data_IF_326458597015
#
_entry.id   IF_326458597015
#
_cell.length_a   1.000
_cell.length_b   1.000
_cell.length_c   1.000
_cell.angle_alpha   90.00
_cell.angle_beta   90.00
_cell.angle_gamma   90.00
#
_symmetry.space_group_name_H-M   'P 1'
#
loop_
_entity.id
_entity.type
_entity.pdbx_description
1 polymer ?
#
# COMPACT_ATOMS: atom_id res chain seq x y z
N UNK A 1 23.62 -19.39 -27.32
CA UNK A 1 22.55 -19.57 -28.22
C UNK A 1 22.81 -20.49 -29.18
N UNK A 2 23.78 -20.82 -30.01
CA UNK A 2 23.96 -21.21 -30.91
C UNK A 2 23.78 -22.80 -30.45
N UNK A 3 24.23 -23.21 -29.28
CA UNK A 3 23.70 -24.53 -28.62
C UNK A 3 22.48 -24.83 -28.37
N UNK A 4 21.64 -23.93 -28.07
CA UNK A 4 20.16 -24.11 -27.45
C UNK A 4 19.09 -23.45 -28.51
N UNK A 5 19.41 -23.68 -29.71
CA UNK A 5 18.23 -23.87 -30.97
C UNK A 5 17.03 -22.75 -31.04
N UNK A 6 17.83 -21.89 -29.97
CA UNK A 6 16.49 -20.41 -29.10
C UNK A 6 16.32 -19.55 -30.15
N UNK A 7 16.54 -19.56 -31.75
CA UNK A 7 16.29 -18.60 -32.83
C UNK A 7 17.54 -18.08 -33.10
N UNK A 8 17.23 -16.97 -33.97
CA UNK A 8 18.28 -15.93 -34.29
C UNK A 8 18.14 -14.56 -33.61
N UNK A 9 18.94 -13.70 -33.04
CA UNK A 9 18.88 -12.95 -32.17
C UNK A 9 20.20 -11.64 -32.74
N UNK A 10 20.14 -10.44 -33.34
CA UNK A 10 21.32 -9.57 -33.59
C UNK A 10 21.76 -8.93 -32.15
N UNK A 11 22.47 -8.62 -32.03
CA UNK A 11 22.99 -7.52 -30.84
C UNK A 11 23.96 -6.58 -31.29
N UNK A 12 23.30 -5.56 -30.55
CA UNK A 12 23.99 -4.45 -30.81
C UNK A 12 25.18 -3.46 -30.04
N UNK A 13 26.64 -3.58 -29.95
CA UNK A 13 27.49 -3.59 -29.06
C UNK A 13 27.45 -1.90 -28.63
N UNK A 14 27.34 -1.51 -28.01
CA UNK A 14 26.80 0.05 -27.57
C UNK A 14 28.14 0.50 -27.35
N UNK A 15 29.15 0.30 -27.43
CA UNK A 15 30.94 0.63 -27.13
C UNK A 15 31.23 0.81 -28.41
N UNK A 16 31.16 0.08 -29.76
CA UNK A 16 31.71 0.32 -30.94
C UNK A 16 30.51 0.63 -32.42
N UNK A 17 29.26 0.63 -31.65
CA UNK A 17 28.15 1.08 -32.58
C UNK A 17 27.91 2.49 -33.01
N UNK A 18 28.18 2.80 -34.82
CA UNK A 18 28.13 3.90 -35.21
C UNK A 18 26.54 4.84 -35.40
N UNK A 19 26.85 6.11 -34.92
CA UNK A 19 25.09 6.55 -35.48
C UNK A 19 25.93 7.89 -36.26
N UNK A 20 24.97 7.88 -37.18
CA UNK A 20 24.77 9.14 -37.81
C UNK A 20 24.07 10.24 -36.85
N UNK A 21 24.79 11.19 -37.11
CA UNK A 21 24.00 12.25 -36.37
C UNK A 21 22.74 12.66 -36.60
N UNK A 22 21.97 13.04 -35.88
CA UNK A 22 20.23 13.54 -36.25
C UNK A 22 20.48 15.16 -37.15
N UNK A 23 19.79 15.06 -38.20
CA UNK A 23 19.56 16.24 -38.74
C UNK A 23 18.43 17.35 -38.17
N UNK A 24 18.53 18.03 -37.18
CA UNK A 24 17.45 19.00 -36.93
C UNK A 24 16.65 19.67 -37.63
N UNK A 25 17.21 19.91 -39.04
CA UNK A 25 16.08 20.34 -40.11
C UNK A 25 14.68 19.78 -39.95
N UNK A 26 14.76 18.34 -39.59
CA UNK A 26 13.69 17.43 -40.10
C UNK A 26 12.64 17.80 -38.63
N UNK A 27 13.09 18.47 -37.62
CA UNK A 27 12.04 18.99 -36.64
C UNK A 27 10.81 19.31 -36.99
N UNK A 28 11.12 20.16 -37.97
CA UNK A 28 10.34 21.53 -38.39
C UNK A 28 9.81 21.49 -39.78
N UNK A 29 10.39 19.85 -40.31
CA UNK A 29 10.58 19.93 -41.79
C UNK A 29 9.24 20.62 -42.52
N UNK A 30 7.72 19.42 -41.99
CA UNK A 30 6.66 19.42 -42.60
C UNK A 30 5.89 19.13 -41.10
N UNK A 31 4.48 20.27 -41.56
CA UNK A 31 3.36 19.91 -39.72
C UNK A 31 3.06 18.45 -40.50
N UNK A 32 3.10 17.49 -39.17
CA UNK A 32 2.76 16.13 -39.31
C UNK A 32 3.90 15.21 -39.04
N UNK A 33 5.07 15.46 -39.23
CA UNK A 33 6.47 15.00 -39.23
C UNK A 33 7.33 15.35 -38.23
N UNK A 34 7.53 13.87 -37.15
CA UNK A 34 8.69 14.41 -36.45
C UNK A 34 9.77 13.43 -36.23
N UNK A 35 10.80 13.40 -35.97
CA UNK A 35 11.60 12.27 -35.84
C UNK A 35 11.42 11.36 -34.94
N UNK A 36 11.66 9.97 -35.37
CA UNK A 36 11.65 8.92 -34.46
C UNK A 36 12.12 9.34 -32.91
N UNK A 37 12.75 9.48 -33.00
CA UNK A 37 13.87 10.03 -31.92
C UNK A 37 13.25 10.45 -30.89
N UNK A 38 12.44 11.72 -31.09
CA UNK A 38 11.56 12.66 -30.74
C UNK A 38 10.08 12.14 -29.80
N UNK A 39 9.97 11.16 -30.33
CA UNK A 39 8.84 10.39 -30.20
C UNK A 39 8.79 9.18 -29.06
N UNK A 40 10.43 8.92 -28.67
CA UNK A 40 10.57 7.59 -27.43
C UNK A 40 11.15 8.28 -26.86
N UNK A 41 10.95 7.47 -25.19
CA UNK A 41 11.69 7.75 -24.60
C UNK A 41 12.64 6.13 -24.37
N UNK A 42 13.40 6.80 -23.37
CA UNK A 42 14.99 5.49 -23.22
C UNK A 42 15.65 5.95 -22.08
N UNK A 43 16.27 5.49 -21.80
CA UNK A 43 17.59 5.67 -20.89
C UNK A 43 19.42 6.25 -20.99
N UNK A 44 19.60 6.99 -20.83
CA UNK A 44 20.44 7.76 -21.49
C UNK A 44 21.84 6.62 -21.98
N UNK A 45 21.86 5.82 -21.12
CA UNK A 45 22.84 4.34 -21.32
C UNK A 45 22.56 3.80 -22.58
N UNK A 46 21.50 3.35 -22.84
CA UNK A 46 21.24 3.19 -24.63
C UNK A 46 20.74 3.93 -25.75
N UNK A 47 21.58 4.85 -25.52
CA UNK A 47 21.15 6.22 -26.22
C UNK A 47 22.06 6.08 -27.88
N UNK A 48 23.06 5.24 -28.16
CA UNK A 48 23.83 5.00 -29.26
C UNK A 48 22.75 3.80 -29.81
N UNK A 49 22.16 2.99 -29.38
CA UNK A 49 21.13 1.93 -29.59
C UNK A 49 20.19 2.44 -30.45
N UNK A 50 19.53 3.44 -29.40
CA UNK A 50 18.19 3.84 -30.12
C UNK A 50 18.72 4.98 -31.68
N UNK A 51 19.25 5.68 -31.25
CA UNK A 51 19.90 7.03 -32.39
C UNK A 51 20.25 5.77 -33.81
N UNK A 52 21.02 4.52 -33.40
CA UNK A 52 21.22 3.55 -35.02
C UNK A 52 20.36 2.78 -35.00
N UNK A 53 19.02 2.85 -33.93
CA UNK A 53 17.82 1.94 -34.76
C UNK A 53 16.57 3.09 -35.29
N UNK A 54 16.23 4.20 -34.87
CA UNK A 54 15.87 5.63 -35.37
C UNK A 54 16.28 6.39 -36.71
N UNK A 55 17.19 6.60 -36.43
CA UNK A 55 18.52 7.84 -37.01
C UNK A 55 17.11 8.62 -37.53
N UNK A 56 17.36 9.32 -38.63
CA UNK A 56 16.40 10.56 -39.04
C UNK A 56 15.22 9.57 -39.42
N UNK A 57 14.85 8.86 -39.12
CA UNK A 57 13.44 8.53 -39.46
C UNK A 57 12.47 9.15 -39.12
N UNK A 58 11.31 9.45 -39.90
CA UNK A 58 10.55 10.25 -39.48
C UNK A 58 9.03 9.57 -39.15
N UNK A 59 8.07 9.96 -38.21
CA UNK A 59 7.28 9.53 -37.66
C UNK A 59 6.40 10.11 -38.41
N UNK A 60 5.40 10.09 -39.04
CA UNK A 60 4.37 10.87 -40.43
C UNK A 60 2.87 10.51 -40.03
N UNK A 61 2.23 11.53 -39.53
CA UNK A 61 0.91 11.37 -39.37
C UNK A 61 0.03 10.44 -40.09
N UNK A 62 0.06 10.66 -41.21
CA UNK A 62 -0.67 10.34 -42.33
C UNK A 62 0.74 9.73 -44.00
N UNK A 63 -0.65 8.82 -44.69
CA UNK A 63 0.47 8.67 -46.30
C UNK A 63 0.80 9.55 -46.89
N UNK A 64 -0.12 11.24 -47.04
CA UNK A 64 0.02 11.87 -48.16
C UNK A 64 1.49 12.97 -47.37
N UNK A 65 1.57 12.74 -45.67
CA UNK A 65 2.82 13.47 -45.32
C UNK A 65 3.82 12.95 -45.51
N UNK A 66 3.99 11.02 -45.48
CA UNK A 66 4.82 10.78 -45.53
C UNK A 66 5.47 11.18 -47.05
N UNK A 67 4.68 10.78 -48.01
CA UNK A 67 4.83 11.02 -49.51
C UNK A 67 5.52 12.28 -50.21
N UNK A 68 4.86 13.18 -49.33
CA UNK A 68 5.29 14.85 -49.40
C UNK A 68 6.62 14.98 -49.21
N UNK A 69 7.16 14.41 -47.68
CA UNK A 69 8.69 14.09 -47.22
C UNK A 69 9.50 13.79 -48.17
N UNK A 70 9.13 12.27 -48.58
CA UNK A 70 9.83 11.50 -49.77
C UNK A 70 10.75 11.71 -51.02
N UNK A 71 8.97 12.35 -51.56
CA UNK A 71 9.07 12.26 -52.98
C UNK A 71 8.98 14.24 -53.28
N UNK A 72 8.06 14.69 -53.01
CA UNK A 72 7.91 15.66 -53.34
C UNK A 72 8.86 16.97 -53.06
N UNK A 73 9.46 16.70 -51.74
CA UNK A 73 10.77 17.31 -51.23
C UNK A 73 12.05 16.36 -51.36
N UNK A 74 11.73 15.30 -52.02
CA UNK A 74 13.46 14.98 -52.34
C UNK A 74 14.08 14.16 -51.88
N UNK A 75 13.52 14.28 -50.03
CA UNK A 75 14.33 13.62 -48.67
C UNK A 75 14.71 12.37 -49.36
N UNK A 76 15.95 11.88 -48.52
CA UNK A 76 16.43 10.47 -48.42
C UNK A 76 16.34 10.22 -47.54
N UNK A 77 14.87 9.84 -46.61
CA UNK A 77 14.83 9.87 -45.09
C UNK A 77 13.89 7.86 -45.37
N UNK A 78 13.57 7.66 -43.81
CA UNK A 78 13.07 6.77 -44.00
C UNK A 78 11.35 7.58 -43.28
N UNK A 79 9.99 7.25 -43.86
CA UNK A 79 9.15 7.63 -43.30
C UNK A 79 8.52 6.51 -42.79
N UNK A 80 7.36 6.59 -41.84
CA UNK A 80 6.62 5.67 -41.13
C UNK A 80 5.38 6.22 -41.00
N UNK A 81 4.17 5.43 -41.12
CA UNK A 81 3.19 6.58 -40.80
C UNK A 81 2.56 6.00 -39.77
N UNK A 82 1.07 6.27 -38.66
CA UNK A 82 0.37 5.94 -37.65
C UNK A 82 0.21 4.28 -38.21
N UNK A 83 -0.65 4.62 -39.34
CA UNK A 83 -0.77 3.13 -39.60
C UNK A 83 -0.01 2.07 -40.22
N UNK A 84 1.00 2.37 -39.99
CA UNK A 84 2.13 1.15 -39.90
C UNK A 84 3.11 1.20 -41.02
N UNK A 85 2.53 2.14 -42.30
CA UNK A 85 2.86 1.88 -43.30
C UNK A 85 4.78 2.37 -43.64
N UNK A 86 5.54 2.14 -44.58
CA UNK A 86 7.07 2.39 -44.42
C UNK A 86 7.14 2.85 -45.14
N UNK A 87 7.69 3.98 -45.99
CA UNK A 87 8.78 3.96 -47.10
C UNK A 87 10.43 4.12 -46.40
N UNK A 88 10.73 3.36 -47.20
CA UNK A 88 12.32 3.08 -47.01
C UNK A 88 13.02 4.38 -48.01
N UNK A 89 14.96 4.87 -47.97
CA UNK A 89 15.01 5.73 -48.43
C UNK A 89 15.48 5.06 -49.46
N UNK A 90 15.47 3.91 -50.01
CA UNK A 90 15.20 3.16 -51.53
C UNK A 90 14.35 3.59 -52.29
N UNK A 91 13.13 4.15 -51.82
CA UNK A 91 11.62 4.49 -52.25
C UNK A 91 10.82 3.35 -52.03
N UNK A 92 11.17 2.13 -51.60
CA UNK A 92 9.96 0.68 -51.43
C UNK A 92 8.92 1.26 -50.25
N UNK A 93 7.98 1.08 -50.98
CA UNK A 93 6.99 1.13 -49.39
C UNK A 93 6.54 -0.32 -49.47
N UNK A 94 6.78 -0.32 -47.73
CA UNK A 94 6.54 -1.74 -47.14
C UNK A 94 5.29 -1.29 -46.71
N UNK A 95 3.81 -2.09 -46.56
CA UNK A 95 2.38 -1.71 -46.08
C UNK A 95 1.57 -3.23 -46.00
N UNK A 96 0.97 -3.04 -44.92
CA UNK A 96 0.38 -4.18 -44.83
C UNK A 96 -0.78 -4.16 -43.69
N UNK A 97 -1.83 -3.99 -43.69
CA UNK A 97 -2.26 -4.66 -42.24
C UNK A 97 -2.30 -6.24 -41.68
N UNK A 98 -1.12 -6.08 -40.78
CA UNK A 98 -0.78 -6.97 -39.96
C UNK A 98 -2.18 -7.50 -39.13
N UNK A 99 -2.24 -8.51 -39.33
CA UNK A 99 -3.30 -9.07 -38.04
C UNK A 99 -2.99 -9.18 -36.28
N UNK A 100 -1.77 -9.04 -36.85
CA UNK A 100 -0.96 -8.82 -35.45
C UNK A 100 -0.80 -7.14 -35.09
N UNK A 101 -1.60 -6.52 -34.91
CA UNK A 101 -1.56 -4.91 -34.45
C UNK A 101 -0.12 -5.05 -33.42
N UNK A 102 0.28 -4.06 -33.85
CA UNK A 102 2.07 -3.58 -32.74
C UNK A 102 1.61 -3.24 -31.37
N UNK A 103 -0.02 -3.31 -30.97
CA UNK A 103 -0.42 -2.67 -29.85
C UNK A 103 -0.26 -4.09 -28.65
N UNK A 104 0.16 -5.61 -28.93
CA UNK A 104 0.65 -6.28 -28.64
C UNK A 104 1.90 -6.77 -27.49
N UNK A 105 2.54 -5.71 -28.52
CA UNK A 105 4.28 -5.35 -27.09
C UNK A 105 4.17 -4.89 -26.62
N UNK A 106 3.58 -3.67 -26.37
CA UNK A 106 3.36 -2.29 -25.48
C UNK A 106 2.29 -2.89 -24.59
N UNK A 107 1.37 -3.71 -24.89
CA UNK A 107 0.82 -4.76 -23.41
C UNK A 107 1.66 -5.34 -22.48
N UNK A 108 2.28 -6.31 -23.64
CA UNK A 108 3.52 -6.81 -22.75
C UNK A 108 3.91 -6.31 -21.54
N UNK A 109 4.60 -4.88 -21.76
CA UNK A 109 5.41 -3.44 -21.02
C UNK A 109 4.33 -3.40 -20.15
N UNK A 110 3.36 -2.83 -20.35
CA UNK A 110 2.08 -2.54 -18.92
C UNK A 110 2.21 -3.47 -18.27
N UNK A 111 1.99 -5.00 -18.34
CA UNK A 111 1.73 -6.13 -17.92
C UNK A 111 2.92 -6.21 -17.21
N UNK A 112 4.06 -6.12 -17.43
CA UNK A 112 5.22 -6.28 -16.71
C UNK A 112 5.49 -5.29 -15.65
N UNK A 113 5.21 -3.97 -15.56
CA UNK A 113 4.94 -3.03 -15.18
C UNK A 113 3.99 -3.17 -14.12
N UNK A 114 2.72 -3.32 -14.22
CA UNK A 114 2.34 -3.78 -13.52
C UNK A 114 2.37 -5.08 -11.75
N UNK A 115 3.07 -5.87 -12.95
CA UNK A 115 3.44 -7.37 -11.99
C UNK A 115 4.63 -6.87 -11.13
N UNK A 116 5.90 -5.97 -11.16
CA UNK A 116 6.42 -4.93 -10.60
C UNK A 116 5.98 -4.74 -9.28
N UNK A 117 5.19 -3.83 -10.27
CA UNK A 117 4.31 -2.91 -9.18
C UNK A 117 3.58 -3.88 -7.64
N UNK A 118 2.96 -4.99 -8.56
CA UNK A 118 2.22 -5.97 -7.71
C UNK A 118 3.23 -6.49 -6.50
N UNK A 119 4.79 -6.65 -7.36
CA UNK A 119 5.60 -7.39 -5.90
C UNK A 119 5.93 -6.01 -5.17
N UNK A 120 6.23 -5.24 -5.14
CA UNK A 120 6.58 -4.14 -4.80
C UNK A 120 5.35 -4.12 -3.62
N UNK A 121 3.98 -3.89 -3.80
CA UNK A 121 3.57 -3.63 -2.89
C UNK A 121 2.91 -4.98 -1.95
N UNK A 122 3.51 -6.00 -2.20
CA UNK A 122 3.49 -7.29 -1.66
C UNK A 122 4.67 -7.00 -0.34
N UNK A 123 5.72 -6.80 -1.15
CA UNK A 123 6.76 -6.58 -0.41
C UNK A 123 6.90 -5.77 1.13
N UNK A 124 6.08 -4.89 0.42
CA UNK A 124 5.80 -3.33 1.42
C UNK A 124 4.73 -4.11 2.95
N UNK A 125 3.63 -4.88 2.22
CA UNK A 125 2.54 -5.62 2.71
C UNK A 125 3.52 -6.71 4.33
N UNK A 126 4.53 -6.97 3.42
CA UNK A 126 4.91 -7.88 4.56
C UNK A 126 6.02 -7.02 5.21
N UNK A 127 6.59 -6.09 5.12
CA UNK A 127 7.34 -5.64 6.11
C UNK A 127 6.48 -4.62 7.00
N UNK A 128 5.14 -4.39 6.77
CA UNK A 128 4.35 -3.64 7.47
C UNK A 128 4.09 -4.40 8.87
N UNK A 129 3.56 -5.89 7.90
CA UNK A 129 3.61 -7.04 9.13
C UNK A 129 4.47 -7.84 10.02
N UNK A 130 5.62 -7.70 9.35
CA UNK A 130 6.91 -7.46 10.59
C UNK A 130 7.22 -6.38 11.66
N UNK A 131 7.01 -5.54 10.95
CA UNK A 131 6.62 -4.53 11.88
C UNK A 131 5.55 -4.19 13.12
N UNK A 132 5.11 -5.15 12.59
CA UNK A 132 3.49 -5.34 13.66
C UNK A 132 3.98 -6.44 15.24
N UNK A 133 5.17 -6.01 15.41
CA UNK A 133 5.05 -6.86 17.11
C UNK A 133 3.92 -6.39 17.68
N UNK A 134 2.79 -5.93 17.52
CA UNK A 134 1.39 -5.22 18.92
C UNK A 134 0.74 -6.49 19.04
N UNK A 135 0.83 -7.57 18.39
CA UNK A 135 -0.72 -8.59 18.67
C UNK A 135 -0.14 -9.06 19.93
N UNK A 136 1.36 -9.96 20.19
CA UNK A 136 1.43 -9.98 21.95
C UNK A 136 1.49 -9.13 23.34
N UNK A 137 2.03 -7.98 22.73
CA UNK A 137 1.45 -7.02 23.68
C UNK A 137 0.20 -6.35 23.83
N UNK A 138 -0.89 -6.07 22.61
CA UNK A 138 -2.25 -6.26 22.74
C UNK A 138 -2.99 -7.18 24.19
N UNK A 139 -2.41 -8.45 23.52
CA UNK A 139 -2.99 -9.78 24.22
C UNK A 139 -2.51 -10.05 25.34
N UNK A 140 -1.26 -9.17 25.59
CA UNK A 140 -1.14 -9.60 26.75
C UNK A 140 -1.94 -8.35 28.05
N UNK A 141 -1.84 -7.26 27.60
CA UNK A 141 -2.67 -6.04 28.10
C UNK A 141 -4.22 -6.49 28.27
N UNK A 142 -4.34 -7.17 27.68
CA UNK A 142 -6.07 -7.56 27.36
C UNK A 142 -6.39 -8.51 28.91
N UNK A 143 -5.43 -9.68 28.53
CA UNK A 143 -5.20 -10.55 29.95
C UNK A 143 -5.29 -10.31 31.34
N UNK A 144 -4.34 -9.23 31.01
CA UNK A 144 -4.46 -8.53 32.69
C UNK A 144 -5.62 -7.72 32.76
N UNK A 145 -6.18 -6.83 32.35
CA UNK A 145 -7.21 -6.23 32.16
C UNK A 145 -8.72 -7.26 32.31
N UNK A 146 -8.56 -8.31 31.57
CA UNK A 146 -9.83 -9.42 32.20
C UNK A 146 -9.31 -9.56 33.81
N UNK A 147 -7.99 -9.81 34.02
CA UNK A 147 -7.95 -10.42 35.25
C UNK A 147 -8.25 -9.26 36.57
N UNK A 148 -7.62 -8.01 36.12
CA UNK A 148 -8.20 -6.95 36.95
C UNK A 148 -9.90 -6.72 37.02
N UNK A 149 -10.65 -6.93 36.16
CA UNK A 149 -11.76 -6.67 35.93
C UNK A 149 -12.64 -7.62 36.90
N UNK A 150 -12.54 -8.65 36.74
CA UNK A 150 -12.68 -10.17 38.03
C UNK A 150 -12.27 -10.21 39.41
N UNK A 151 -11.20 -9.23 39.63
CA UNK A 151 -10.77 -9.04 40.49
C UNK A 151 -11.70 -8.51 41.69
N UNK A 152 -11.57 -7.00 40.68
CA UNK A 152 -12.67 -6.09 40.55
C UNK A 152 -13.94 -6.71 41.18
N UNK A 153 -15.03 -7.28 40.58
CA UNK A 153 -16.09 -8.06 40.70
C UNK A 153 -15.69 -8.40 42.44
N UNK A 154 -14.98 -9.48 42.50
CA UNK A 154 -14.91 -10.18 43.63
C UNK A 154 -14.93 -9.17 45.04
N UNK A 155 -13.93 -8.21 44.85
CA UNK A 155 -13.74 -7.27 45.73
C UNK A 155 -14.87 -7.01 46.30
N UNK A 156 -15.71 -6.04 44.98
CA UNK A 156 -17.13 -5.23 45.49
C UNK A 156 -17.66 -6.21 45.68
N UNK A 157 -18.36 -7.56 45.72
CA UNK A 157 -19.28 -8.50 46.11
C UNK A 157 -18.87 -8.70 48.02
N UNK A 158 -17.38 -8.81 47.84
CA UNK A 158 -16.76 -8.56 49.34
C UNK A 158 -17.59 -7.71 50.12
N UNK A 159 -16.85 -6.25 49.73
CA UNK A 159 -17.23 -4.96 50.08
C UNK A 159 -18.93 -5.13 50.62
N UNK A 160 -19.88 -5.55 49.65
CA UNK A 160 -21.15 -5.11 49.86
C UNK A 160 -21.66 -6.15 50.93
N UNK A 161 -21.39 -7.77 50.91
CA UNK A 161 -21.29 -8.88 52.13
C UNK A 161 -21.10 -8.55 53.29
N UNK A 162 -19.65 -7.72 53.51
CA UNK A 162 -18.96 -6.53 54.94
C UNK A 162 -20.31 -5.69 55.42
N UNK A 163 -20.15 -4.66 54.43
CA UNK A 163 -21.31 -3.47 54.56
C UNK A 163 -22.72 -4.15 55.11
N UNK A 164 -23.47 -5.15 54.49
CA UNK A 164 -24.46 -5.38 55.07
C UNK A 164 -24.37 -6.15 56.52
N UNK A 165 -23.39 -6.78 56.50
CA UNK A 165 -23.32 -7.60 57.61
C UNK A 165 -23.24 -6.47 59.46
N UNK A 166 -22.00 -5.55 58.73
CA UNK A 166 -21.60 -4.32 59.42
C UNK A 166 -22.52 -3.70 59.93
N UNK A 167 -23.77 -3.45 58.83
CA UNK A 167 -25.29 -2.76 59.19
C UNK A 167 -25.97 -3.37 60.17
N UNK A 168 -26.34 -4.89 59.71
CA UNK A 168 -26.34 -5.73 60.92
C UNK A 168 -26.47 -5.69 62.37
N UNK A 169 -25.24 -5.86 62.50
CA UNK A 169 -24.22 -5.93 63.84
C UNK A 169 -24.49 -4.19 64.49
N UNK A 170 -24.41 -3.32 64.06
CA UNK A 170 -24.92 -1.89 64.17
C UNK A 170 -26.23 -1.91 64.57
N UNK A 171 -27.47 -2.44 63.97
CA UNK A 171 -28.87 -2.31 64.12
C UNK A 171 -29.50 -3.21 65.42
N UNK A 172 -28.34 -3.85 65.94
CA UNK A 172 -28.66 -4.78 66.87
C UNK A 172 -27.79 -4.69 68.32
N UNK A 173 -26.34 -3.85 67.84
CA UNK A 173 -26.22 -3.13 69.13
C UNK A 173 -27.43 -1.65 69.70
N UNK A 174 -27.53 -1.14 68.42
CA UNK A 174 -28.53 -0.31 69.02
C UNK A 174 -29.84 -0.51 69.52
N UNK A 175 -30.01 -1.90 69.44
CA UNK A 175 -31.22 -2.17 70.25
C UNK A 175 -30.52 -2.87 71.08
N UNK A 176 -29.59 -3.62 71.94
CA UNK A 176 -29.36 -3.86 73.26
C UNK A 176 -28.74 -2.96 73.86
N UNK A 177 -28.31 -1.44 73.39
CA UNK A 177 -27.99 -0.06 73.99
C UNK A 177 -29.52 0.21 74.68
N UNK A 178 -30.52 0.36 73.46
CA UNK A 178 -31.92 0.41 74.28
C UNK A 178 -32.73 -0.64 75.21
N UNK A 179 -32.82 -1.38 75.45
CA UNK A 179 -32.75 -2.94 76.37
C UNK A 179 -32.11 -2.02 77.61
N UNK A 180 -30.66 -2.04 77.58
CA UNK A 180 -30.00 -1.92 78.46
C UNK A 180 -30.36 -0.23 79.13
N UNK A 181 -30.42 0.68 78.32
CA UNK A 181 -30.96 1.85 78.94
C UNK A 181 -32.37 1.26 79.72
N UNK A 182 -33.61 0.94 79.25
CA UNK A 182 -34.66 0.37 79.64
C UNK A 182 -34.62 -0.19 80.91
N UNK A 183 -33.65 -1.65 81.20
CA UNK A 183 -33.43 -2.25 82.25
C UNK A 183 -32.29 -1.76 83.35
N UNK A 184 -31.56 -0.23 83.24
CA UNK A 184 -30.97 0.22 83.93
C UNK A 184 -31.84 0.73 85.03
N UNK A 185 -33.00 1.58 84.64
CA UNK A 185 -33.73 2.02 85.91
C UNK A 185 -34.36 0.86 86.94
N UNK A 186 -34.56 0.16 85.92
CA UNK A 186 -35.19 -1.32 87.04
C UNK A 186 -34.39 -1.58 87.71
N UNK A 187 -33.34 -2.11 87.64
CA UNK A 187 -31.86 -2.78 88.37
C UNK A 187 -31.58 -1.79 89.45
N UNK A 188 -31.76 -0.47 89.37
CA UNK A 188 -31.65 0.40 90.59
C UNK A 188 -32.58 0.44 91.27
N UNK A 189 -33.93 0.12 90.69
CA UNK A 189 -34.94 0.37 91.50
C UNK A 189 -35.53 -1.05 92.64
N UNK A 190 -34.58 -1.99 91.92
CA UNK A 190 -34.47 -3.44 92.26
C UNK A 190 -33.03 -3.48 93.74
N UNK A 191 -32.04 -2.60 93.57
CA UNK A 191 -30.91 -2.94 93.98
C UNK A 191 -31.19 -1.74 95.43
N UNK A 192 -32.08 -0.52 95.41
CA UNK A 192 -32.44 0.30 96.35
C UNK A 192 -33.63 0.04 97.11
N UNK A 193 -34.47 -0.60 96.66
CA UNK A 193 -35.08 -1.55 97.29
C UNK A 193 -34.80 -2.76 98.33
N UNK A 194 -34.31 -3.38 98.16
CA UNK A 194 -32.98 -4.59 98.16
C UNK A 194 -32.17 -4.10 99.55
N UNK A 195 -31.59 -3.08 99.28
CA UNK A 195 -30.63 -2.12 100.18
C UNK A 195 -31.17 -1.13 101.23
N UNK A 196 -33.15 -0.93 101.30
CA UNK A 196 -33.70 -0.90 102.24
C UNK A 196 -34.23 -1.84 103.14
N UNK A 197 -34.60 -2.97 102.78
CA UNK A 197 -34.85 -4.33 103.42
C UNK A 197 -33.63 -4.80 104.05
N UNK A 198 -32.66 -4.11 103.83
CA UNK A 198 -31.18 -4.75 104.38
C UNK A 198 -30.80 -4.02 105.49
N UNK A 199 -31.40 -2.50 105.76
CA UNK A 199 -31.01 -1.93 107.03
C UNK A 199 -32.08 -1.19 107.82
N UNK A 200 -32.98 -2.35 107.93
CA UNK A 200 -34.41 -2.63 108.72
C UNK A 200 -34.38 -3.88 109.37
#
# INVERSE_FOLDING_TARGET
MRTQRAGQATFLPLDTISTKPINDKFRSFARGARLAVDVIQYEPAVERAMLHACGNALVCDTMDVARYVCWERGQEVKAVTLEGTVIHKSGLITGGRSTHGGGKKWEEKDVQGLTRLRDNLVAQLQELNRSKPRGKADENVIAEITRLESAIAVVRDDLSACKSRYNGIKEELKHVERELKKLSPELKKAQTSHSLKRNS
#
